data_IF_664690414469
#
_entry.id   IF_664690414469
#
_cell.length_a   1.000
_cell.length_b   1.000
_cell.length_c   1.000
_cell.angle_alpha   90.00
_cell.angle_beta   90.00
_cell.angle_gamma   90.00
#
_symmetry.space_group_name_H-M   'P 1'
#
loop_
_entity.id
_entity.type
_entity.pdbx_description
1 polymer ?
#
# COMPACT_ATOMS: atom_id res chain seq x y z
N UNK A 1 21.80 17.00 -7.46
CA UNK A 1 20.61 16.50 -8.79
C UNK A 1 20.04 15.70 -8.75
N UNK A 2 20.79 14.24 -8.36
CA UNK A 2 20.25 13.27 -8.15
C UNK A 2 18.95 13.40 -6.80
N UNK A 3 19.44 13.88 -6.11
CA UNK A 3 18.69 13.74 -4.57
C UNK A 3 17.75 14.79 -4.86
N UNK A 4 17.06 15.65 -6.28
CA UNK A 4 16.19 15.92 -6.47
C UNK A 4 15.09 14.70 -6.91
N UNK A 5 16.02 13.91 -7.94
CA UNK A 5 14.87 13.25 -8.59
C UNK A 5 14.22 12.11 -7.01
N UNK A 6 15.11 11.22 -6.31
CA UNK A 6 14.89 10.86 -5.05
C UNK A 6 13.90 11.28 -4.12
N UNK A 7 13.58 12.70 -4.01
CA UNK A 7 12.31 13.34 -3.42
C UNK A 7 11.14 13.39 -4.03
N UNK A 8 11.05 13.20 -5.39
CA UNK A 8 9.81 13.16 -6.38
C UNK A 8 9.20 11.43 -6.21
N UNK A 9 10.37 10.61 -5.86
CA UNK A 9 9.76 9.28 -5.55
C UNK A 9 8.48 9.20 -4.83
N UNK A 10 7.56 8.68 -5.40
CA UNK A 10 6.34 8.52 -4.58
C UNK A 10 6.38 6.83 -3.94
N UNK A 11 5.78 6.47 -2.65
CA UNK A 11 6.00 5.36 -1.99
C UNK A 11 4.23 4.76 -2.09
N UNK A 12 4.32 3.64 -2.67
CA UNK A 12 2.76 2.74 -2.89
C UNK A 12 3.01 1.81 -1.77
N UNK A 13 2.21 1.48 -0.72
CA UNK A 13 2.04 0.47 -0.15
C UNK A 13 0.86 -0.66 -0.94
N UNK A 14 1.75 -1.95 -1.02
CA UNK A 14 0.47 -3.39 -1.23
C UNK A 14 0.52 -3.41 -0.49
N UNK A 15 -0.90 -3.84 -0.30
CA UNK A 15 -1.67 -4.47 0.75
C UNK A 15 -2.66 -6.12 -0.09
N UNK A 16 -1.78 -6.96 0.63
CA UNK A 16 -2.60 -8.56 -0.27
C UNK A 16 -1.74 -9.75 0.22
N UNK A 17 -2.64 -10.32 1.00
CA UNK A 17 -2.53 -11.44 1.82
C UNK A 17 -1.76 -12.62 0.95
N UNK A 18 -2.10 -11.95 -0.89
CA UNK A 18 -1.47 -13.61 -1.62
C UNK A 18 0.32 -12.90 -1.88
N UNK A 19 1.10 -13.67 -1.70
CA UNK A 19 2.44 -13.30 -1.68
C UNK A 19 2.75 -13.09 -3.09
N UNK A 20 2.52 -13.80 -3.86
CA UNK A 20 2.65 -14.04 -6.03
C UNK A 20 1.91 -12.68 -6.25
N UNK A 21 0.84 -12.31 -5.75
CA UNK A 21 0.29 -10.80 -6.25
C UNK A 21 1.48 -9.77 -5.82
N UNK A 22 1.36 -9.77 -4.27
CA UNK A 22 2.34 -8.68 -4.29
C UNK A 22 3.49 -8.02 -4.91
N UNK A 23 4.51 -9.73 -4.88
CA UNK A 23 5.63 -9.93 -5.82
C UNK A 23 5.25 -9.36 -7.38
N UNK A 24 4.71 -9.33 -7.64
CA UNK A 24 4.23 -9.33 -8.94
C UNK A 24 3.89 -7.44 -9.16
N UNK A 25 3.02 -7.04 -7.93
CA UNK A 25 2.56 -5.88 -8.34
C UNK A 25 3.88 -4.85 -7.87
N UNK A 26 4.72 -5.24 -6.80
CA UNK A 26 5.86 -4.79 -6.46
C UNK A 26 7.05 -4.21 -7.75
N UNK A 27 6.95 -5.31 -8.38
CA UNK A 27 8.29 -5.57 -9.33
C UNK A 27 7.85 -4.64 -10.39
N UNK A 28 6.52 -4.67 -10.51
CA UNK A 28 5.81 -3.49 -12.41
C UNK A 28 5.94 -2.07 -11.25
N UNK A 29 5.72 -1.86 -9.86
CA UNK A 29 5.98 -0.57 -9.62
C UNK A 29 7.26 0.18 -9.32
N UNK A 30 7.93 -1.29 -8.89
CA UNK A 30 9.59 -0.15 -8.94
C UNK A 30 10.09 -0.19 -9.91
N UNK A 31 9.46 -0.88 -11.47
CA UNK A 31 10.27 -0.88 -12.87
C UNK A 31 9.61 0.53 -13.44
N UNK A 32 8.70 0.62 -13.05
CA UNK A 32 7.69 2.22 -12.93
C UNK A 32 8.69 3.82 -12.58
N UNK A 33 9.43 2.98 -11.33
CA UNK A 33 9.91 4.13 -10.76
C UNK A 33 9.60 4.61 -8.88
N UNK A 34 8.82 3.50 -8.74
CA UNK A 34 7.95 3.59 -7.14
C UNK A 34 8.80 3.35 -6.09
N UNK A 35 8.41 4.15 -5.39
CA UNK A 35 9.41 2.64 -3.78
C UNK A 35 7.86 2.20 -3.34
N UNK A 36 8.15 0.79 -2.72
CA UNK A 36 7.46 0.12 -2.42
C UNK A 36 7.06 -0.21 -0.64
N UNK A 37 6.16 -0.44 -0.29
CA UNK A 37 6.15 -1.38 1.08
C UNK A 37 4.76 -2.16 0.76
N UNK A 38 5.00 -3.41 1.64
CA UNK A 38 4.51 -4.50 1.25
C UNK A 38 3.68 -4.81 2.54
N UNK A 39 2.59 -5.35 2.54
CA UNK A 39 1.95 -5.76 3.88
C UNK A 39 0.83 -6.72 3.46
N UNK A 40 0.88 -8.00 4.30
CA UNK A 40 0.03 -9.16 4.02
C UNK A 40 -0.82 -9.37 4.41
N UNK A 41 -1.29 -8.65 5.26
CA UNK A 41 -2.51 -8.35 7.10
C UNK A 41 -3.04 -7.08 6.68
N UNK A 42 -4.40 -6.86 7.17
CA UNK A 42 -4.93 -5.61 7.73
C UNK A 42 -3.84 -5.01 8.35
N UNK A 43 -4.20 -5.57 9.54
CA UNK A 43 -3.41 -4.88 10.90
C UNK A 43 -1.71 -4.08 10.40
N UNK A 44 -1.06 -4.79 9.98
CA UNK A 44 0.43 -4.14 9.02
C UNK A 44 0.06 -3.14 8.36
N UNK A 45 -1.14 -3.64 7.55
CA UNK A 45 -1.49 -2.20 6.54
C UNK A 45 -1.83 -0.79 7.12
N UNK A 46 -2.22 -1.04 8.46
CA UNK A 46 -2.63 0.15 8.72
C UNK A 46 -1.30 0.54 9.86
N UNK A 47 -0.79 -0.07 10.37
CA UNK A 47 0.43 0.08 11.07
C UNK A 47 1.48 0.80 9.92
N UNK A 48 1.89 0.30 8.85
CA UNK A 48 2.62 0.85 8.05
C UNK A 48 1.89 2.06 7.46
N UNK A 49 0.81 2.10 7.02
CA UNK A 49 0.42 3.16 6.33
C UNK A 49 0.45 4.59 7.28
N UNK A 50 0.46 4.15 8.61
CA UNK A 50 0.19 5.27 9.90
C UNK A 50 1.62 5.56 9.83
N UNK A 51 2.37 5.12 10.51
CA UNK A 51 3.98 4.98 10.50
C UNK A 51 4.58 5.80 8.72
N UNK A 52 4.16 5.02 7.90
CA UNK A 52 5.02 5.66 6.42
C UNK A 52 4.04 6.55 5.97
N UNK A 53 2.74 6.48 6.12
CA UNK A 53 2.42 7.71 5.42
C UNK A 53 2.39 7.87 3.59
N UNK A 54 2.33 6.46 2.90
CA UNK A 54 2.29 6.20 1.72
C UNK A 54 1.93 7.54 1.00
N UNK A 55 2.24 7.64 -0.14
CA UNK A 55 1.37 8.30 -1.48
C UNK A 55 -0.16 7.67 -1.59
N UNK A 56 0.03 6.35 -1.87
CA UNK A 56 -0.73 5.71 -2.65
C UNK A 56 -1.07 4.51 -1.70
N UNK A 57 -2.57 3.32 -1.55
CA UNK A 57 -2.23 2.31 -1.29
C UNK A 57 -3.44 1.67 -2.16
N UNK A 58 -2.44 0.13 -2.53
CA UNK A 58 -3.63 -0.94 -3.28
C UNK A 58 -3.65 -1.55 -2.16
N UNK A 59 -4.94 -1.73 -2.26
CA UNK A 59 -5.77 -2.67 -0.75
C UNK A 59 -6.52 -3.72 -1.41
N UNK A 60 -6.32 -5.17 -0.91
CA UNK A 60 -7.63 -6.26 -1.77
C UNK A 60 -8.24 -5.92 -0.42
N UNK A 61 -9.62 -5.79 -1.14
CA UNK A 61 -10.80 -6.20 -0.16
C UNK A 61 -11.24 -7.46 0.61
N UNK A 62 -10.40 -8.97 -0.04
CA UNK A 62 -10.83 -9.59 0.81
C UNK A 62 -9.69 -10.18 1.49
N UNK A 63 -9.49 -9.48 2.70
CA UNK A 63 -8.26 -9.81 3.74
C UNK A 63 -8.79 -11.03 4.80
N UNK A 64 -8.04 -11.87 5.08
CA UNK A 64 -8.57 -12.63 6.74
C UNK A 64 -8.46 -11.39 7.30
N UNK A 65 -9.26 -12.00 8.82
CA UNK A 65 -9.07 -11.35 9.84
C UNK A 65 -10.11 -9.74 9.51
N UNK A 66 -9.49 -8.76 9.24
CA UNK A 66 -9.66 -7.42 9.12
C UNK A 66 -9.39 -7.00 7.58
N UNK A 67 -10.97 -7.57 7.29
CA UNK A 67 -11.47 -6.73 5.83
C UNK A 67 -10.22 -5.66 4.98
N UNK A 68 -10.79 -5.65 3.95
CA UNK A 68 -10.10 -4.08 3.31
C UNK A 68 -11.00 -3.14 3.35
N UNK A 69 -12.10 -3.53 3.52
CA UNK A 69 -13.35 -2.52 4.07
C UNK A 69 -12.74 -1.75 5.17
N UNK A 70 -12.69 -1.99 6.71
CA UNK A 70 -12.53 -2.03 8.02
C UNK A 70 -10.95 -1.41 7.77
N UNK A 71 -9.34 -1.82 6.87
CA UNK A 71 -8.57 -1.14 6.93
C UNK A 71 -8.64 0.20 6.21
N UNK A 72 -9.66 0.20 5.36
CA UNK A 72 -9.94 1.62 4.56
C UNK A 72 -10.55 2.42 5.42
N UNK A 73 -11.50 2.00 6.07
CA UNK A 73 -11.78 2.69 7.22
C UNK A 73 -11.02 3.41 8.41
N UNK A 74 -10.37 2.72 9.05
CA UNK A 74 -9.45 2.83 9.74
C UNK A 74 -8.19 3.87 9.45
N UNK A 75 -8.48 3.30 7.97
CA UNK A 75 -6.61 4.66 7.27
C UNK A 75 -7.64 5.74 6.96
N UNK A 76 -8.25 5.89 6.88
CA UNK A 76 -9.08 7.13 6.39
C UNK A 76 -9.55 8.01 7.41
N UNK A 77 -9.41 7.37 8.84
CA UNK A 77 -9.57 7.90 10.06
C UNK A 77 -8.83 8.89 10.49
N UNK A 78 -7.36 8.80 10.14
CA UNK A 78 -6.29 9.47 10.16
C UNK A 78 -5.32 10.32 9.08
N UNK A 79 -5.79 9.58 8.27
CA UNK A 79 -4.87 10.01 6.84
C UNK A 79 -5.86 10.30 5.83
N UNK A 80 -5.74 10.75 5.04
CA UNK A 80 -5.84 11.60 3.21
C UNK A 80 -5.06 10.90 2.14
N UNK A 81 -5.07 9.63 2.40
CA UNK A 81 -4.22 9.29 1.52
C UNK A 81 -5.41 8.61 -0.03
N UNK A 82 -4.93 8.38 -1.15
CA UNK A 82 -5.59 7.77 -2.16
C UNK A 82 -5.54 6.12 -1.90
N UNK A 83 -6.82 5.28 -1.65
CA UNK A 83 -6.85 3.88 -1.81
C UNK A 83 -7.27 3.30 -2.90
N UNK A 84 -6.91 2.62 -3.43
CA UNK A 84 -7.27 1.49 -4.52
C UNK A 84 -7.87 0.08 -4.36
N UNK A 85 -8.87 -0.16 -4.66
CA UNK A 85 -9.49 -1.17 -3.90
C UNK A 85 -9.45 -2.46 -4.85
N UNK A 86 -8.69 -3.33 -4.59
CA UNK A 86 -8.51 -4.31 -5.77
C UNK A 86 -9.47 -5.48 -5.10
N UNK A 87 -10.18 -5.97 -6.22
CA UNK A 87 -11.38 -6.91 -6.23
C UNK A 87 -10.69 -8.23 -6.69
N UNK A 88 -11.60 -9.39 -5.62
CA UNK A 88 -10.79 -10.65 -6.15
C UNK A 88 -11.80 -10.93 -7.54
#
# INVERSE_FOLDING_TARGET
>A
MEDIEKKDKRTILVVDDEKPIVEILVYNLQKEGYDTLEAYDGETAIQLALEKKPDLILLDIMLPRVDGLTVCKRIRHTLNVPIIMLSA
#
